data_IF_187688920295
#
_entry.id   IF_187688920295
#
_cell.length_a   1.000
_cell.length_b   1.000
_cell.length_c   1.000
_cell.angle_alpha   90.00
_cell.angle_beta   90.00
_cell.angle_gamma   90.00
#
_symmetry.space_group_name_H-M   'P 1'
#
loop_
_entity.id
_entity.type
_entity.pdbx_description
1 polymer ?
#
# COMPACT_ATOMS: atom_id res chain seq x y z
N UNK A 1 2.03 33.83 -17.39
CA UNK A 1 2.59 33.06 -16.77
C UNK A 1 2.58 31.74 -17.25
N UNK A 2 3.75 30.77 -18.05
CA UNK A 2 3.45 30.32 -18.88
C UNK A 2 4.88 28.92 -18.13
N UNK A 3 5.15 28.81 -16.57
CA UNK A 3 6.28 28.71 -16.16
C UNK A 3 6.19 27.40 -15.71
N UNK A 4 7.13 26.05 -16.58
CA UNK A 4 7.61 25.35 -16.17
C UNK A 4 7.10 23.89 -16.12
N UNK A 5 5.44 23.73 -16.41
CA UNK A 5 5.24 22.44 -16.83
C UNK A 5 6.22 21.64 -17.80
N UNK A 6 7.09 20.96 -17.90
CA UNK A 6 8.15 20.12 -18.22
C UNK A 6 7.09 19.07 -18.53
N UNK A 7 6.65 18.35 -19.66
CA UNK A 7 6.22 17.40 -19.58
C UNK A 7 7.53 16.35 -19.79
N UNK A 8 7.92 15.16 -19.25
CA UNK A 8 6.24 14.81 -17.93
C UNK A 8 6.59 15.31 -16.62
N UNK A 9 5.91 15.89 -16.06
CA UNK A 9 5.92 15.91 -14.42
C UNK A 9 5.58 14.83 -13.72
N UNK A 10 6.19 14.11 -13.15
CA UNK A 10 5.88 13.16 -12.34
C UNK A 10 4.66 13.78 -11.31
N UNK A 11 3.75 12.92 -10.66
CA UNK A 11 3.18 13.50 -9.82
C UNK A 11 2.59 12.27 -8.64
N UNK A 12 2.77 13.00 -7.16
CA UNK A 12 2.68 11.87 -5.99
C UNK A 12 1.80 11.94 -5.34
N UNK A 13 1.05 10.84 -4.60
CA UNK A 13 -0.21 11.17 -4.19
C UNK A 13 0.47 10.36 -3.05
N UNK A 14 0.52 10.82 -1.74
CA UNK A 14 0.88 9.99 -0.66
C UNK A 14 -0.24 10.06 0.45
N UNK A 15 -0.59 8.84 0.74
CA UNK A 15 -1.46 8.66 1.95
C UNK A 15 -0.96 7.86 3.66
N UNK A 16 -1.04 8.83 4.19
CA UNK A 16 -0.35 8.07 5.26
C UNK A 16 -1.67 7.68 6.50
N UNK A 17 -1.92 6.82 6.57
CA UNK A 17 -2.60 5.88 7.36
C UNK A 17 -2.82 6.22 8.85
N UNK A 18 -2.12 6.67 9.79
CA UNK A 18 -2.21 7.17 11.11
C UNK A 18 -1.95 5.95 12.19
N UNK A 19 -1.41 4.88 11.09
CA UNK A 19 -1.55 3.23 12.11
C UNK A 19 -0.82 2.10 11.17
N UNK A 20 -0.53 1.19 11.63
CA UNK A 20 -0.07 0.14 10.29
C UNK A 20 -1.45 -0.42 10.43
N UNK A 21 -1.63 -1.32 8.71
CA UNK A 21 -2.58 -1.63 8.70
C UNK A 21 -2.01 -2.98 7.96
N UNK A 22 -2.79 -4.18 7.90
CA UNK A 22 -2.83 -4.95 6.98
C UNK A 22 -3.92 -4.71 5.64
N UNK A 23 -2.70 -4.51 4.55
CA UNK A 23 -3.99 -4.33 3.50
C UNK A 23 -4.15 -5.29 2.57
N UNK A 24 -5.48 -5.29 2.01
CA UNK A 24 -5.69 -6.42 1.37
C UNK A 24 -5.96 -5.74 -0.23
N UNK A 25 -6.24 -4.44 -0.11
CA UNK A 25 -5.92 -4.02 -1.78
C UNK A 25 -6.25 -2.48 -1.54
N UNK A 26 -5.61 -2.18 -3.00
CA UNK A 26 -5.57 -0.48 -3.37
C UNK A 26 -6.66 -0.14 -4.48
N UNK A 27 -7.79 0.24 -4.61
CA UNK A 27 -8.30 0.77 -5.94
C UNK A 27 -8.44 1.98 -6.03
N UNK A 28 -8.09 2.32 -7.47
CA UNK A 28 -7.88 3.71 -8.04
C UNK A 28 -8.93 3.70 -9.06
N UNK A 29 -9.94 4.61 -8.66
CA UNK A 29 -10.84 5.65 -9.48
C UNK A 29 -10.36 6.67 -10.59
N UNK A 30 -10.11 6.50 -11.70
CA UNK A 30 -9.60 7.73 -12.82
C UNK A 30 -10.65 8.98 -13.37
N UNK A 31 -11.10 9.43 -13.56
CA UNK A 31 -11.73 10.41 -13.77
C UNK A 31 -11.62 11.16 -15.36
N UNK A 32 -9.90 11.01 -15.64
CA UNK A 32 -9.39 11.37 -16.49
C UNK A 32 -9.40 9.83 -16.85
N UNK A 33 -8.33 10.12 -18.66
CA UNK A 33 -8.06 8.34 -19.24
C UNK A 33 -6.92 8.09 -17.67
N UNK A 34 -6.28 6.72 -17.74
CA UNK A 34 -5.73 6.15 -16.84
C UNK A 34 -3.91 6.72 -17.09
N UNK A 35 -2.95 7.10 -16.29
CA UNK A 35 -1.57 6.99 -16.87
C UNK A 35 -1.66 5.81 -17.61
N UNK A 36 -0.53 5.95 -18.67
CA UNK A 36 0.64 4.58 -19.32
C UNK A 36 1.41 4.09 -18.38
N UNK A 37 2.05 4.91 -17.58
CA UNK A 37 2.99 4.30 -16.58
C UNK A 37 2.57 4.96 -15.10
N UNK A 38 2.29 4.18 -13.97
CA UNK A 38 2.68 4.64 -13.09
C UNK A 38 2.85 3.39 -11.56
N UNK A 39 3.23 3.55 -10.78
CA UNK A 39 3.54 2.68 -9.87
C UNK A 39 2.98 3.26 -8.29
N UNK A 40 2.35 1.68 -7.66
CA UNK A 40 2.21 2.02 -6.34
C UNK A 40 3.56 1.57 -5.13
N UNK A 41 3.40 2.56 -4.22
CA UNK A 41 4.58 2.31 -2.86
C UNK A 41 3.73 1.89 -2.09
N UNK A 42 4.41 1.33 -0.53
CA UNK A 42 4.31 1.39 0.68
C UNK A 42 5.26 1.58 1.65
N UNK A 43 5.26 1.99 2.90
CA UNK A 43 6.41 2.03 4.04
C UNK A 43 5.63 0.88 5.31
N UNK A 44 6.08 0.16 5.81
CA UNK A 44 6.08 -0.96 7.11
C UNK A 44 5.70 0.74 8.20
N UNK A 45 6.34 1.10 8.20
CA UNK A 45 6.58 2.60 9.11
C UNK A 45 6.89 3.82 8.83
N UNK A 46 6.57 5.17 9.64
CA UNK A 46 7.11 6.23 9.48
C UNK A 46 8.30 6.21 8.63
N UNK A 47 9.46 5.70 9.55
CA UNK A 47 10.88 5.92 9.24
C UNK A 47 11.53 4.78 7.98
N UNK A 48 10.57 3.84 7.72
CA UNK A 48 10.94 2.72 6.43
C UNK A 48 11.32 3.79 5.21
N UNK A 49 12.17 2.65 4.09
CA UNK A 49 12.13 3.27 2.98
C UNK A 49 11.07 3.05 2.03
N UNK A 50 10.65 3.81 1.39
CA UNK A 50 9.33 2.96 -0.19
C UNK A 50 9.77 1.81 -0.51
N UNK A 51 8.69 0.96 -0.40
CA UNK A 51 9.24 -0.37 -0.90
C UNK A 51 7.96 -0.39 -2.08
N UNK A 52 8.56 -0.50 -3.43
CA UNK A 52 7.91 -1.13 -4.60
C UNK A 52 6.46 -2.25 -4.38
N UNK A 53 5.23 -1.82 -4.32
CA UNK A 53 4.15 -2.42 -4.38
C UNK A 53 3.80 -3.30 -5.51
N UNK A 54 3.68 -2.72 -6.60
CA UNK A 54 3.01 -2.51 -8.09
C UNK A 54 3.37 -1.40 -8.89
N UNK A 55 4.25 -2.08 -9.87
CA UNK A 55 4.12 -1.39 -11.53
C UNK A 55 2.96 -1.26 -12.27
N UNK A 56 2.75 -0.16 -13.18
CA UNK A 56 2.01 -0.73 -14.07
C UNK A 56 2.36 0.39 -15.11
N UNK A 57 2.78 -0.28 -16.75
CA UNK A 57 3.29 -0.08 -17.87
C UNK A 57 2.90 -0.41 -18.75
N UNK A 58 2.31 0.55 -19.80
CA UNK A 58 2.46 -0.30 -21.26
C UNK A 58 4.09 -0.40 -22.42
N UNK A 59 4.81 0.19 -21.33
CA UNK A 59 6.24 -0.23 -21.49
C UNK A 59 6.88 -0.90 -20.68
N UNK A 60 6.78 -1.53 -19.80
CA UNK A 60 7.63 -1.88 -18.60
C UNK A 60 8.85 -1.78 -18.79
N UNK A 61 10.00 -2.56 -20.14
CA UNK A 61 10.76 -2.14 -19.92
C UNK A 61 11.59 -0.89 -20.12
N UNK A 62 11.10 -0.29 -20.97
CA UNK A 62 11.52 1.30 -21.10
C UNK A 62 11.04 2.26 -20.13
N UNK A 63 10.57 2.19 -19.48
CA UNK A 63 10.04 3.04 -18.13
C UNK A 63 10.59 2.54 -16.61
N UNK A 64 10.52 1.47 -16.42
CA UNK A 64 11.09 0.96 -15.49
C UNK A 64 12.12 -0.06 -15.32
N UNK A 65 12.44 -0.31 -16.48
CA UNK A 65 13.40 -1.58 -16.69
C UNK A 65 13.15 -2.89 -16.21
N UNK A 66 12.10 -3.37 -15.91
CA UNK A 66 11.38 -4.23 -15.87
C UNK A 66 10.89 -5.39 -17.07
N UNK A 67 11.34 -6.39 -16.79
CA UNK A 67 9.94 -7.35 -18.10
C UNK A 67 8.47 -7.17 -17.14
N UNK A 68 7.74 -7.52 -18.00
CA UNK A 68 6.23 -7.44 -17.94
C UNK A 68 6.18 -8.64 -17.67
N UNK A 69 5.01 -8.82 -16.62
CA UNK A 69 4.81 -9.95 -15.97
C UNK A 69 3.38 -10.27 -15.35
N UNK A 70 2.70 -10.99 -15.35
CA UNK A 70 1.08 -11.41 -15.07
C UNK A 70 1.01 -11.81 -13.65
N UNK A 71 2.17 -12.53 -13.04
CA UNK A 71 2.06 -12.96 -11.58
C UNK A 71 3.55 -13.15 -10.86
N UNK A 72 3.42 -13.10 -10.27
CA UNK A 72 5.07 -12.72 -9.29
C UNK A 72 5.75 -14.48 -9.02
N UNK A 73 6.86 -14.73 -8.96
CA UNK A 73 7.29 -15.88 -9.08
C UNK A 73 7.96 -16.07 -7.47
N UNK A 74 7.39 -14.92 -6.15
CA UNK A 74 7.67 -15.24 -4.91
C UNK A 74 6.68 -14.03 -4.23
N UNK A 75 6.10 -14.19 -3.45
CA UNK A 75 5.27 -13.69 -2.44
C UNK A 75 5.47 -12.34 -1.94
N UNK A 76 6.93 -11.66 -2.34
CA UNK A 76 7.47 -10.16 -2.37
C UNK A 76 8.25 -9.40 -3.04
N UNK A 77 7.28 -10.08 -4.32
CA UNK A 77 7.89 -9.11 -5.91
C UNK A 77 6.59 -8.42 -5.97
N UNK A 78 7.24 -7.36 -6.08
CA UNK A 78 6.59 -6.10 -6.94
C UNK A 78 6.64 -6.10 -8.56
N UNK A 79 5.90 -6.73 -9.20
CA UNK A 79 5.96 -6.85 -10.37
C UNK A 79 5.42 -5.63 -11.35
N UNK A 80 5.61 -5.64 -12.44
CA UNK A 80 5.36 -4.67 -13.86
C UNK A 80 4.55 -5.78 -14.57
N UNK A 81 3.32 -5.11 -14.73
CA UNK A 81 2.17 -5.09 -15.28
C UNK A 81 1.51 -4.21 -16.51
N UNK A 82 1.83 -4.87 -17.34
CA UNK A 82 0.93 -3.62 -18.72
C UNK A 82 -0.55 -3.49 -18.71
N UNK A 83 -1.29 -4.72 -17.91
CA UNK A 83 -2.63 -4.07 -17.37
C UNK A 83 -2.99 -2.95 -16.96
N UNK A 84 -4.18 -2.47 -17.08
CA UNK A 84 -4.70 -1.08 -16.92
C UNK A 84 -3.73 0.01 -17.62
N UNK A 85 -2.73 -0.12 -18.63
CA UNK A 85 -2.08 0.96 -18.89
C UNK A 85 -2.69 1.59 -20.44
N UNK A 86 -3.74 0.99 -20.67
CA UNK A 86 -4.75 1.27 -21.79
C UNK A 86 -4.92 2.61 -21.55
N UNK A 87 -5.47 3.64 -22.99
CA UNK A 87 -5.69 4.86 -22.95
C UNK A 87 -7.20 4.79 -22.81
N UNK A 88 -8.08 3.73 -22.59
CA UNK A 88 -9.57 3.40 -22.69
C UNK A 88 -10.04 2.99 -21.64
N UNK A 89 -11.25 3.01 -20.73
CA UNK A 89 -12.16 3.89 -21.48
C UNK A 89 -11.42 5.62 -20.81
N UNK A 90 -12.23 6.61 -21.51
CA UNK A 90 -11.28 7.90 -20.85
C UNK A 90 -11.99 8.48 -19.67
N UNK A 91 -12.71 7.65 -19.18
CA UNK A 91 -13.10 8.56 -17.84
C UNK A 91 -13.82 7.39 -17.14
N UNK A 92 -13.93 6.73 -16.04
CA UNK A 92 -14.95 6.02 -15.19
C UNK A 92 -13.86 4.78 -15.09
N UNK A 93 -12.24 5.25 -15.21
CA UNK A 93 -11.73 3.68 -15.30
C UNK A 93 -11.59 3.03 -13.90
N UNK A 94 -10.91 1.95 -13.05
CA UNK A 94 -10.77 1.54 -12.06
C UNK A 94 -9.43 0.56 -12.49
N UNK A 95 -8.46 1.33 -11.54
CA UNK A 95 -7.66 0.19 -11.36
C UNK A 95 -7.51 -0.52 -9.45
N UNK A 96 -7.53 -2.17 -9.76
CA UNK A 96 -7.16 -2.63 -8.55
C UNK A 96 -6.34 -3.26 -8.37
N UNK A 97 -5.54 -3.46 -7.46
CA UNK A 97 -4.40 -3.94 -6.76
C UNK A 97 -4.70 -4.70 -5.66
N UNK A 98 -5.02 -6.30 -5.76
CA UNK A 98 -4.80 -7.02 -4.53
C UNK A 98 -3.53 -7.29 -3.92
N UNK A 99 -3.48 -7.38 -2.64
CA UNK A 99 -2.03 -7.32 -1.97
C UNK A 99 -1.48 -9.10 -2.08
N UNK A 100 -2.42 -9.69 -2.24
CA UNK A 100 -2.02 -11.38 -2.30
C UNK A 100 -2.46 -12.30 -3.49
N UNK A 101 -2.98 -11.65 -4.59
CA UNK A 101 -3.24 -12.17 -5.65
C UNK A 101 -2.55 -12.24 -6.39
N UNK A 102 -2.43 -13.66 -7.11
CA UNK A 102 -1.47 -14.68 -7.11
C UNK A 102 0.31 -15.24 -6.53
N UNK A 103 -0.36 -14.80 -5.10
CA UNK A 103 0.97 -14.72 -4.45
C UNK A 103 1.16 -16.38 -4.25
N UNK A 104 2.27 -17.11 -4.46
CA UNK A 104 2.27 -18.69 -3.41
C UNK A 104 1.95 -18.62 -2.35
N UNK A 105 2.48 -17.84 -1.91
CA UNK A 105 2.01 -18.19 0.01
C UNK A 105 0.73 -17.74 0.38
N UNK A 106 -0.11 -17.47 -0.49
CA UNK A 106 -1.43 -16.68 -0.07
C UNK A 106 -2.32 -17.77 0.60
N UNK A 107 -1.94 -18.93 -0.13
CA UNK A 107 -2.92 -20.23 0.93
C UNK A 107 -2.54 -20.39 2.21
N UNK A 108 -1.49 -20.57 2.15
CA UNK A 108 -0.46 -20.62 3.93
C UNK A 108 -0.23 -19.09 4.95
N UNK A 109 -0.64 -18.05 4.29
CA UNK A 109 -0.63 -16.72 4.98
C UNK A 109 -0.37 -16.95 6.34
N UNK A 110 -0.96 -17.35 6.88
CA UNK A 110 -0.89 -17.34 8.51
C UNK A 110 0.89 -18.16 8.73
N UNK A 111 1.43 -18.57 8.41
CA UNK A 111 3.02 -19.58 8.72
C UNK A 111 3.52 -18.33 7.67
N UNK A 112 3.59 -17.62 6.75
CA UNK A 112 4.47 -16.85 5.89
C UNK A 112 4.50 -15.46 6.51
N UNK A 113 5.56 -15.19 7.37
CA UNK A 113 6.04 -13.83 7.89
C UNK A 113 5.88 -12.90 6.76
N UNK A 114 7.09 -13.14 5.86
CA UNK A 114 7.57 -12.48 4.83
C UNK A 114 6.23 -11.60 3.77
N UNK A 115 5.57 -12.89 3.78
CA UNK A 115 4.12 -12.30 2.74
C UNK A 115 2.94 -11.50 4.40
N UNK A 116 2.91 -11.81 5.61
CA UNK A 116 2.33 -10.94 6.30
C UNK A 116 3.40 -9.67 6.36
N UNK A 117 4.14 -9.66 6.39
CA UNK A 117 5.32 -8.21 5.89
C UNK A 117 4.98 -7.54 4.99
N UNK A 118 4.29 -8.20 3.98
CA UNK A 118 4.32 -7.79 2.31
C UNK A 118 2.68 -7.10 2.51
N UNK A 119 2.12 -7.46 3.13
CA UNK A 119 0.37 -6.62 3.35
C UNK A 119 0.50 -5.75 4.46
N UNK A 120 1.83 -5.95 4.79
CA UNK A 120 2.01 -4.65 6.10
C UNK A 120 1.96 -3.49 5.97
N UNK A 121 0.99 -1.88 5.94
CA UNK A 121 1.30 -0.74 5.63
C UNK A 121 1.52 0.25 6.62
N UNK A 122 1.91 1.41 6.77
CA UNK A 122 1.86 2.47 7.60
C UNK A 122 1.12 3.87 6.17
N UNK A 123 1.92 3.84 5.40
CA UNK A 123 1.83 5.29 4.39
C UNK A 123 1.46 3.98 3.05
N UNK A 124 0.58 4.71 2.15
CA UNK A 124 0.57 4.03 0.43
C UNK A 124 0.97 5.59 -0.17
N UNK A 125 1.90 5.40 -1.28
CA UNK A 125 1.87 6.18 -2.52
C UNK A 125 1.40 5.67 -3.22
N UNK A 126 1.18 6.84 -4.55
CA UNK A 126 0.96 6.26 -5.67
C UNK A 126 1.69 7.46 -7.10
N UNK A 127 2.60 6.89 -7.52
CA UNK A 127 3.54 7.79 -8.38
C UNK A 127 3.18 7.73 -9.78
N UNK A 128 2.48 8.78 -10.43
CA UNK A 128 1.68 8.77 -11.53
C UNK A 128 3.03 9.29 -12.29
N UNK A 129 3.52 9.00 -13.41
CA UNK A 129 4.70 9.24 -14.35
C UNK A 129 4.14 9.38 -15.53
N UNK A 130 3.58 8.71 -15.79
CA UNK A 130 2.89 9.31 -17.89
C UNK A 130 1.88 9.16 -18.00
N UNK A 131 1.26 9.74 -18.83
CA UNK A 131 0.18 10.17 -19.37
C UNK A 131 -0.12 9.14 -20.75
N UNK A 132 -1.06 8.67 -20.80
CA UNK A 132 -1.52 8.45 -22.10
C UNK A 132 -2.02 9.53 -22.72
N UNK A 133 -1.84 9.25 -24.32
CA UNK A 133 -1.74 10.18 -25.06
C UNK A 133 -2.50 9.50 -26.46
N UNK A 134 -2.95 10.35 -27.59
CA UNK A 134 -3.06 10.08 -28.56
C UNK A 134 -2.36 10.55 -29.88
N UNK A 135 -1.21 11.04 -29.32
CA UNK A 135 0.00 11.53 -30.63
C UNK A 135 -0.58 12.66 -30.91
N UNK A 136 -1.38 13.75 -30.51
CA UNK A 136 -2.16 14.94 -31.03
C UNK A 136 -0.93 16.31 -30.28
N UNK A 137 -0.70 15.45 -29.23
CA UNK A 137 0.52 16.62 -28.05
C UNK A 137 1.91 16.72 -29.09
N UNK A 138 1.92 16.32 -29.94
CA UNK A 138 3.65 16.31 -30.42
C UNK A 138 3.50 17.64 -31.24
N UNK A 139 2.29 18.36 -31.64
CA UNK A 139 2.90 19.51 -32.57
C UNK A 139 2.65 20.62 -31.08
N UNK A 140 2.79 20.24 -29.62
CA UNK A 140 3.07 21.51 -28.74
C UNK A 140 2.04 22.16 -28.94
N UNK A 141 0.85 21.92 -29.16
CA UNK A 141 -0.07 23.08 -29.30
C UNK A 141 -0.63 23.23 -27.79
N UNK A 142 -0.55 24.83 -27.54
CA UNK A 142 -1.15 24.85 -26.27
C UNK A 142 -2.37 24.10 -25.80
N UNK A 143 -2.95 24.20 -26.58
CA UNK A 143 -5.12 24.38 -26.16
C UNK A 143 -4.84 22.54 -26.19
N UNK A 144 -4.42 21.62 -27.12
CA UNK A 144 -4.14 20.15 -26.88
C UNK A 144 -3.60 19.77 -25.80
N UNK A 145 -1.95 20.90 -25.55
CA UNK A 145 -1.45 20.26 -24.01
C UNK A 145 -2.01 20.54 -22.79
N UNK A 146 -3.01 21.27 -22.50
CA UNK A 146 -4.05 21.64 -21.90
C UNK A 146 -5.60 20.53 -21.48
N UNK A 147 -5.42 19.43 -22.21
CA UNK A 147 -6.48 18.60 -22.23
C UNK A 147 -6.22 17.13 -21.43
N UNK A 148 -4.60 17.02 -21.24
CA UNK A 148 -4.17 16.23 -20.10
C UNK A 148 -3.72 16.18 -19.38
N UNK A 149 -4.36 15.90 -18.07
CA UNK A 149 -4.25 16.03 -16.90
C UNK A 149 -4.09 14.50 -16.29
N UNK A 150 -3.80 14.14 -15.14
CA UNK A 150 -4.49 13.14 -14.24
C UNK A 150 -5.76 13.62 -13.16
N UNK A 151 -6.76 12.95 -12.89
CA UNK A 151 -7.70 13.19 -12.15
C UNK A 151 -8.67 12.07 -11.54
N UNK A 152 -8.11 11.80 -10.31
CA UNK A 152 -9.05 10.67 -9.58
C UNK A 152 -9.95 11.02 -8.83
N UNK A 153 -11.07 10.08 -9.05
CA UNK A 153 -11.90 10.69 -8.24
C UNK A 153 -12.31 9.68 -6.97
N UNK A 154 -11.58 8.47 -7.15
CA UNK A 154 -11.83 7.85 -5.76
C UNK A 154 -10.32 7.43 -5.44
N UNK A 155 -10.05 7.09 -4.16
CA UNK A 155 -9.12 6.19 -3.64
C UNK A 155 -8.81 5.64 -2.77
N UNK A 156 -9.42 4.34 -2.64
CA UNK A 156 -9.87 3.62 -1.53
C UNK A 156 -8.78 2.45 -1.36
N UNK A 157 -8.10 2.42 -0.03
CA UNK A 157 -7.44 1.18 0.30
C UNK A 157 -8.10 0.60 1.33
N UNK A 158 -8.21 -0.73 1.32
CA UNK A 158 -8.80 -2.06 2.34
C UNK A 158 -7.76 -2.64 2.71
N UNK A 159 -8.29 -2.65 4.01
CA UNK A 159 -7.52 -3.22 5.00
C UNK A 159 -8.25 -3.72 6.55
N UNK A 160 -7.54 -3.96 7.08
CA UNK A 160 -7.45 -4.50 8.56
C UNK A 160 -6.28 -3.56 9.38
N UNK A 161 -6.88 -3.24 10.45
CA UNK A 161 -5.94 -2.74 11.71
C UNK A 161 -4.77 -3.77 11.99
N UNK A 162 -3.48 -3.57 11.95
CA UNK A 162 -2.24 -4.26 12.25
C UNK A 162 -2.29 -4.38 13.60
N UNK A 163 -2.66 -5.64 14.38
CA UNK A 163 -2.95 -5.85 15.94
C UNK A 163 -2.07 -7.16 16.38
N UNK A 164 -1.39 -7.67 15.35
CA UNK A 164 -0.57 -8.96 16.09
C UNK A 164 -1.79 -10.31 16.06
N UNK A 165 -2.23 -10.18 15.88
CA UNK A 165 -3.92 -10.67 16.37
C UNK A 165 -4.22 -11.17 17.97
N UNK A 166 -3.47 -9.88 18.13
CA UNK A 166 -3.86 -9.70 19.89
C UNK A 166 -4.87 -8.70 19.95
N UNK A 167 -5.76 -8.01 19.53
CA UNK A 167 -6.44 -7.66 19.27
C UNK A 167 -7.92 -7.83 17.98
N UNK A 168 -9.08 -7.34 18.27
CA UNK A 168 -10.22 -7.71 17.37
C UNK A 168 -10.49 -6.20 17.18
N UNK A 169 -10.37 -4.88 17.62
CA UNK A 169 -10.52 -4.02 17.57
C UNK A 169 -9.84 -2.79 17.48
N UNK A 170 -10.00 -1.66 16.87
CA UNK A 170 -8.81 -0.37 17.21
C UNK A 170 -10.00 0.95 17.31
N UNK A 171 -9.76 1.51 18.25
CA UNK A 171 -10.10 2.92 18.99
C UNK A 171 -9.11 4.08 18.54
N UNK A 172 -9.38 4.93 18.64
CA UNK A 172 -9.07 6.52 18.34
C UNK A 172 -8.58 6.78 20.25
N UNK A 173 -7.44 6.71 20.10
CA UNK A 173 -7.26 6.64 21.68
C UNK A 173 -6.43 8.33 21.87
N UNK A 174 -7.09 8.96 22.64
CA UNK A 174 -6.18 10.25 23.15
C UNK A 174 -7.53 11.70 23.21
N UNK A 175 -6.04 12.73 23.94
CA UNK A 175 -6.93 13.86 24.39
C UNK A 175 -7.55 14.67 23.00
N UNK A 176 -8.54 16.35 23.16
CA UNK A 176 -9.01 16.99 22.47
C UNK A 176 -7.93 17.23 21.43
N UNK A 177 -6.30 17.01 21.70
CA UNK A 177 -5.52 17.58 20.39
C UNK A 177 -4.73 16.52 19.90
N UNK A 178 -5.03 15.08 19.98
CA UNK A 178 -4.18 14.19 19.22
C UNK A 178 -4.96 12.58 19.27
N UNK A 179 -6.06 12.56 18.21
CA UNK A 179 -6.40 11.19 18.15
C UNK A 179 -5.78 10.07 17.31
N UNK A 180 -4.74 9.56 18.01
CA UNK A 180 -4.13 8.49 17.32
C UNK A 180 -4.86 7.31 17.69
N UNK A 181 -5.35 6.40 15.95
CA UNK A 181 -5.45 5.72 16.15
C UNK A 181 -4.54 4.14 16.97
N UNK A 182 -5.07 2.93 17.88
CA UNK A 182 -4.63 1.81 18.24
C UNK A 182 -5.40 0.93 18.54
N UNK A 183 -4.53 -0.02 18.85
CA UNK A 183 -5.46 -1.45 19.04
C UNK A 183 -5.57 -1.72 20.46
N UNK A 184 -6.73 -2.25 20.85
CA UNK A 184 -7.13 -2.53 22.14
C UNK A 184 -6.67 -3.93 22.61
N UNK A 185 -5.70 -3.68 22.78
CA UNK A 185 -4.76 -5.22 22.98
C UNK A 185 -5.40 -5.83 23.92
N UNK A 186 -5.38 -7.18 23.61
CA UNK A 186 -5.44 -8.68 24.72
C UNK A 186 -4.43 -9.31 25.05
N UNK A 187 -4.53 -10.12 25.47
CA UNK A 187 -3.38 -10.89 25.45
C UNK A 187 -1.89 -10.66 26.10
N UNK A 188 -2.38 -9.48 27.11
CA UNK A 188 -1.26 -8.80 28.04
C UNK A 188 -0.28 -8.23 27.34
N UNK A 189 -0.45 -7.88 25.80
CA UNK A 189 0.10 -7.13 25.33
C UNK A 189 0.15 -5.69 25.34
N UNK A 190 0.71 -4.74 24.89
CA UNK A 190 1.16 -2.91 24.96
C UNK A 190 1.49 -2.99 23.25
N UNK A 191 1.29 -1.48 23.57
CA UNK A 191 1.80 -1.21 22.23
C UNK A 191 0.66 -0.63 20.97
N UNK A 192 1.28 0.11 20.04
CA UNK A 192 0.08 0.68 19.21
C UNK A 192 -0.25 -0.43 18.24
N UNK A 193 0.71 -1.33 17.95
CA UNK A 193 0.05 -2.62 16.86
C UNK A 193 0.26 -4.13 18.09
N UNK A 194 0.19 -3.72 19.76
CA UNK A 194 0.03 -5.17 20.43
C UNK A 194 1.74 -5.75 19.80
N UNK A 195 2.66 -5.11 19.73
CA UNK A 195 3.85 -5.55 19.47
C UNK A 195 4.96 -5.88 20.47
N UNK A 196 4.93 -5.58 22.01
CA UNK A 196 5.09 -5.61 23.28
C UNK A 196 4.76 -6.71 24.02
N UNK A 197 5.15 -7.00 25.24
CA UNK A 197 4.21 -7.12 26.63
C UNK A 197 4.22 -6.39 27.68
N UNK A 198 3.35 -6.51 28.30
CA UNK A 198 3.58 -5.74 29.91
C UNK A 198 5.02 -6.11 30.32
N UNK A 199 5.08 -4.99 31.03
CA UNK A 199 6.68 -5.28 32.04
C UNK A 199 6.02 -6.02 32.94
N UNK A 200 5.15 -6.67 33.68
CA UNK A 200 4.90 -7.51 34.63
C UNK A 200 4.60 -9.03 33.58
N UNK A 201 4.17 -9.15 32.49
CA UNK A 201 4.10 -9.88 32.15
C UNK A 201 5.55 -10.60 30.47
N UNK A 202 6.25 -10.93 31.16
CA UNK A 202 7.48 -10.71 30.48
C UNK A 202 8.70 -11.77 30.34
N UNK A 203 7.51 -13.54 31.39
CA UNK A 203 8.11 -14.17 31.23
C UNK A 203 8.46 -15.57 30.39
N UNK A 204 8.48 -14.57 28.95
CA UNK A 204 8.69 -14.81 27.59
C UNK A 204 8.84 -14.45 26.32
N UNK A 205 9.62 -14.32 25.71
CA UNK A 205 9.89 -13.42 24.56
C UNK A 205 8.78 -13.25 23.73
N UNK A 206 7.95 -11.85 23.39
CA UNK A 206 6.73 -11.68 22.42
C UNK A 206 7.09 -12.79 20.97
N UNK A 207 5.60 -12.73 21.00
CA UNK A 207 5.61 -13.35 19.80
C UNK A 207 3.88 -13.41 19.09
N UNK A 208 3.39 -13.10 17.56
CA UNK A 208 2.45 -12.79 16.86
C UNK A 208 1.42 -13.67 17.59
N UNK A 209 0.26 -13.45 17.53
CA UNK A 209 -0.83 -14.86 17.76
C UNK A 209 -0.78 -15.70 16.46
N UNK A 210 -0.72 -16.94 16.45
CA UNK A 210 -1.09 -18.25 15.65
C UNK A 210 -2.34 -18.41 15.21
N UNK A 211 -2.89 -19.57 14.38
CA UNK A 211 -3.71 -19.81 14.55
C UNK A 211 -4.02 -21.05 15.40
N UNK A 212 -2.97 -21.34 16.03
CA UNK A 212 -3.09 -22.54 16.73
C UNK A 212 -3.20 -22.34 18.87
N UNK A 213 -1.89 -21.37 18.48
CA UNK A 213 -1.71 -21.16 19.59
C UNK A 213 -1.86 -19.02 19.73
N UNK A 214 -2.57 -18.41 20.51
CA UNK A 214 -2.48 -16.84 20.74
C UNK A 214 -1.23 -16.41 21.23
N UNK A 215 -0.25 -17.34 21.22
CA UNK A 215 1.08 -16.31 22.50
C UNK A 215 0.79 -15.58 23.34
N UNK A 216 -0.12 -15.32 24.42
CA UNK A 216 -0.36 -14.69 25.46
C UNK A 216 0.96 -14.14 26.03
N UNK A 217 1.51 -12.82 26.36
CA UNK A 217 2.35 -12.52 27.44
C UNK A 217 2.28 -13.21 28.59
N UNK A 218 3.32 -13.78 29.10
CA UNK A 218 3.63 -14.34 30.47
C UNK A 218 3.82 -13.93 31.64
N UNK A 219 3.33 -13.99 32.71
CA UNK A 219 3.56 -13.43 34.08
C UNK A 219 4.66 -13.68 34.44
N UNK A 220 5.60 -13.19 35.22
CA UNK A 220 6.83 -12.99 35.79
C UNK A 220 6.54 -13.59 37.20
N UNK A 221 7.23 -14.67 37.37
CA UNK A 221 7.57 -14.96 38.54
C UNK A 221 7.90 -14.40 39.82
N UNK A 222 7.28 -13.51 40.63
CA UNK A 222 7.89 -12.92 41.93
C UNK A 222 8.22 -13.99 43.09
N UNK A 223 9.40 -14.43 42.95
CA UNK A 223 10.00 -15.15 43.64
C UNK A 223 10.92 -14.42 45.12
#
# INVERSE_FOLDING_TARGET
MLEGANYPSTVNLTLNLGKTYDVTYIKLTFQSPKPESFIIYKRTNENSSWIPYQYYSASCMLTFGLQPKKYPDFDTEAICSEDFSDLTPLHGSEVAFGTLDWRPGAVTFDMRKDLQDWVTASDIRIQLVRMNTFGDEMFGQPAVLRTYFYAISDLAVGGRCHCNGHANKCTKQGGEYKNETRCECEHNTIGRDCDMCHSAYNDAPWQPAGVIDAHPCKSCYFS
#
